data_IF_387050294801
#
_entry.id   IF_387050294801
#
_cell.length_a   1.000
_cell.length_b   1.000
_cell.length_c   1.000
_cell.angle_alpha   90.00
_cell.angle_beta   90.00
_cell.angle_gamma   90.00
#
_symmetry.space_group_name_H-M   'P 1'
#
loop_
_entity.id
_entity.type
_entity.pdbx_description
1 polymer ?
#
# COMPACT_ATOMS: atom_id res chain seq x y z
N UNK A 1 -21.28 11.06 21.77
CA UNK A 1 -21.50 12.16 21.05
C UNK A 1 -20.96 11.58 19.94
N UNK A 2 -20.92 11.13 19.01
CA UNK A 2 -19.48 11.41 17.84
C UNK A 2 -20.23 12.13 16.49
N UNK A 3 -19.60 13.41 16.67
CA UNK A 3 -20.40 14.79 15.40
C UNK A 3 -19.79 13.74 14.11
N UNK A 4 -20.97 13.29 13.49
CA UNK A 4 -21.00 13.16 12.06
C UNK A 4 -19.64 14.00 11.29
N UNK A 5 -18.37 13.57 10.64
CA UNK A 5 -18.09 14.78 9.74
C UNK A 5 -18.82 15.06 8.95
N UNK A 6 -18.95 16.48 8.55
CA UNK A 6 -19.28 17.12 7.50
C UNK A 6 -19.07 16.37 6.26
N UNK A 7 -19.89 16.15 5.14
CA UNK A 7 -19.37 15.49 3.38
C UNK A 7 -18.30 16.44 3.05
N UNK A 8 -17.64 15.72 2.51
CA UNK A 8 -15.76 16.63 1.97
C UNK A 8 -16.57 17.41 1.09
N UNK A 9 -17.96 17.34 0.45
CA UNK A 9 -18.09 18.18 -0.56
C UNK A 9 -18.96 19.81 -0.29
N UNK A 10 -18.70 19.96 1.31
CA UNK A 10 -19.10 20.79 2.44
C UNK A 10 -17.52 21.61 2.96
N UNK A 11 -16.38 21.22 2.85
CA UNK A 11 -15.50 21.34 3.72
C UNK A 11 -15.22 22.67 2.51
N UNK A 12 -14.86 24.21 3.45
CA UNK A 12 -13.74 24.90 3.29
C UNK A 12 -12.60 24.59 3.26
N UNK A 13 -11.58 25.54 2.30
CA UNK A 13 -10.62 25.45 2.06
C UNK A 13 -9.38 25.33 3.70
N UNK A 14 -9.92 26.06 4.16
CA UNK A 14 -9.32 26.03 5.67
C UNK A 14 -9.79 24.48 6.13
N UNK A 15 -10.47 23.90 5.99
CA UNK A 15 -11.30 22.62 6.66
C UNK A 15 -10.07 21.70 6.04
N UNK A 16 -9.83 21.56 5.04
CA UNK A 16 -8.82 20.86 4.26
C UNK A 16 -7.65 21.07 4.76
N UNK A 17 -6.93 22.04 4.67
CA UNK A 17 -5.67 22.90 5.31
C UNK A 17 -5.48 21.70 6.74
N UNK A 18 -6.36 22.53 7.44
CA UNK A 18 -6.49 21.67 9.22
C UNK A 18 -6.65 19.93 9.00
N UNK A 19 -7.17 19.66 8.00
CA UNK A 19 -7.70 18.16 8.10
C UNK A 19 -6.11 17.77 7.52
N UNK A 20 -5.63 17.95 6.35
CA UNK A 20 -4.51 17.92 5.97
C UNK A 20 -3.32 17.72 6.60
N UNK A 21 -3.18 19.18 8.21
CA UNK A 21 -2.79 19.60 8.75
C UNK A 21 -2.47 18.03 9.81
N UNK A 22 -3.80 17.81 10.32
CA UNK A 22 -3.83 16.99 11.13
C UNK A 22 -3.45 15.35 11.08
N UNK A 23 -3.76 15.21 9.35
CA UNK A 23 -3.29 13.95 8.81
C UNK A 23 -1.56 13.98 9.13
N UNK A 24 -1.33 14.27 8.38
CA UNK A 24 0.47 14.79 8.22
C UNK A 24 0.76 14.49 9.72
N UNK A 25 0.69 15.43 10.51
CA UNK A 25 1.24 15.01 12.63
C UNK A 25 0.73 13.77 12.72
N UNK A 26 -0.25 13.33 12.75
CA UNK A 26 -0.55 11.64 12.84
C UNK A 26 0.38 10.94 12.50
N UNK A 27 0.72 11.30 10.95
CA UNK A 27 1.58 9.97 10.62
C UNK A 27 2.92 10.18 10.47
N UNK A 28 3.23 11.50 11.19
CA UNK A 28 4.60 12.23 11.89
C UNK A 28 4.94 11.23 13.43
N UNK A 29 3.84 11.22 13.90
CA UNK A 29 3.86 10.74 15.14
C UNK A 29 3.93 8.90 15.10
N UNK A 30 3.02 8.46 14.45
CA UNK A 30 3.20 6.98 13.76
C UNK A 30 4.93 6.84 13.40
N UNK A 31 4.89 7.85 12.63
CA UNK A 31 6.85 7.14 12.04
C UNK A 31 7.68 7.07 13.71
N UNK A 32 7.84 8.33 13.71
CA UNK A 32 8.50 8.55 15.05
C UNK A 32 8.47 7.26 16.19
N UNK A 33 7.38 6.88 16.42
CA UNK A 33 6.76 5.76 17.63
C UNK A 33 7.44 4.51 17.20
N UNK A 34 6.99 4.12 15.20
CA UNK A 34 7.66 2.97 15.12
C UNK A 34 9.05 3.12 15.05
N UNK A 35 9.67 4.11 14.85
CA UNK A 35 11.27 3.75 14.58
C UNK A 35 11.62 3.64 16.63
N UNK A 36 10.81 4.67 17.40
CA UNK A 36 11.16 4.25 18.64
C UNK A 36 11.06 2.84 19.14
N UNK A 37 10.12 2.22 18.43
CA UNK A 37 9.74 0.77 19.15
C UNK A 37 11.01 -0.44 18.11
N UNK A 38 11.13 0.02 16.90
CA UNK A 38 12.20 -0.91 16.21
C UNK A 38 13.54 -0.42 16.72
N UNK A 39 14.18 0.26 17.44
CA UNK A 39 15.31 0.77 17.71
C UNK A 39 16.11 -0.06 17.32
N UNK A 40 16.47 -1.39 17.90
CA UNK A 40 17.24 -2.72 17.66
C UNK A 40 17.30 -3.05 16.02
N UNK A 41 16.39 -2.81 15.09
CA UNK A 41 16.47 -2.91 13.59
C UNK A 41 17.60 -1.68 12.90
N UNK A 42 17.36 -0.58 14.29
CA UNK A 42 18.14 0.73 13.75
C UNK A 42 19.74 0.59 12.99
N UNK A 43 19.86 0.75 11.45
CA UNK A 43 21.52 0.97 11.43
C UNK A 43 21.93 -0.52 10.61
N UNK A 44 20.78 -0.90 10.25
CA UNK A 44 20.79 -2.66 9.91
C UNK A 44 19.90 -3.10 9.11
N UNK A 45 18.43 -2.60 9.33
CA UNK A 45 17.46 -3.19 8.49
C UNK A 45 16.66 -1.88 8.08
N UNK A 46 16.49 -1.08 9.51
CA UNK A 46 15.61 0.66 8.95
C UNK A 46 16.83 1.53 9.21
N UNK A 47 16.88 2.97 9.08
CA UNK A 47 17.89 3.99 9.29
C UNK A 47 17.73 4.26 10.65
N UNK A 48 18.92 4.83 10.81
CA UNK A 48 19.18 5.26 12.64
C UNK A 48 18.21 6.70 12.67
N UNK A 49 17.35 6.52 13.33
CA UNK A 49 16.80 7.85 13.37
C UNK A 49 17.66 8.67 14.54
N UNK A 50 18.12 10.01 14.55
CA UNK A 50 18.45 10.92 14.99
C UNK A 50 18.03 11.56 15.92
N UNK A 51 16.93 12.27 15.28
CA UNK A 51 15.96 13.32 16.06
C UNK A 51 14.79 13.81 15.68
N UNK A 52 13.92 14.81 16.52
CA UNK A 52 12.97 15.37 15.92
C UNK A 52 13.39 17.07 15.41
N UNK A 53 13.09 17.55 14.42
CA UNK A 53 13.48 18.84 13.84
C UNK A 53 12.10 19.79 13.92
N UNK A 54 12.18 21.34 13.70
CA UNK A 54 11.04 22.01 13.98
C UNK A 54 11.95 22.80 13.34
N UNK A 55 11.15 23.01 11.63
CA UNK A 55 11.72 24.45 10.41
C UNK A 55 10.76 25.13 10.79
N UNK A 56 11.42 26.41 11.19
CA UNK A 56 10.07 27.53 11.05
C UNK A 56 10.47 28.00 9.35
N UNK A 57 9.06 28.33 8.54
CA UNK A 57 9.35 28.66 7.01
C UNK A 57 8.88 29.98 6.92
N UNK A 58 8.98 30.92 7.37
CA UNK A 58 9.15 32.33 7.28
C UNK A 58 10.18 32.91 8.07
N UNK A 59 10.81 34.11 6.89
CA UNK A 59 11.89 34.75 7.38
C UNK A 59 10.97 35.57 8.12
N UNK A 60 10.73 36.14 9.03
CA UNK A 60 10.59 37.40 9.92
C UNK A 60 9.38 38.29 9.75
N UNK A 61 9.16 38.42 8.49
CA UNK A 61 8.24 39.36 8.43
C UNK A 61 6.64 39.33 8.08
N UNK A 62 6.21 38.02 8.12
CA UNK A 62 4.88 37.83 8.51
C UNK A 62 4.03 36.92 9.45
N UNK A 63 3.48 37.40 10.01
CA UNK A 63 2.58 36.30 11.35
C UNK A 63 2.06 35.05 10.22
N UNK A 64 2.90 34.02 10.45
CA UNK A 64 1.88 33.05 9.77
C UNK A 64 1.03 32.39 10.95
N UNK A 65 0.00 31.25 10.75
CA UNK A 65 -0.83 31.02 11.94
C UNK A 65 0.34 29.56 12.40
N UNK A 66 0.31 29.53 13.39
CA UNK A 66 1.08 28.69 14.26
C UNK A 66 0.75 26.87 13.84
N UNK A 67 -0.11 26.79 12.88
CA UNK A 67 0.26 25.57 12.55
C UNK A 67 0.72 25.44 11.16
N UNK A 68 0.67 26.64 10.54
CA UNK A 68 2.01 26.70 9.61
C UNK A 68 3.32 27.46 9.09
N UNK A 69 3.63 27.97 11.02
CA UNK A 69 4.32 28.35 10.58
C UNK A 69 5.85 27.44 10.87
N UNK A 70 5.46 26.36 11.14
CA UNK A 70 6.58 25.32 11.39
C UNK A 70 6.57 23.93 10.45
N UNK A 71 7.14 23.60 10.16
CA UNK A 71 7.64 22.40 9.17
C UNK A 71 8.10 21.09 10.60
N UNK A 72 7.22 20.45 11.33
CA UNK A 72 7.65 19.42 11.94
C UNK A 72 8.72 18.24 11.05
N UNK A 73 9.79 17.51 11.11
CA UNK A 73 10.86 16.64 10.49
C UNK A 73 11.46 15.77 11.66
N UNK A 74 12.05 14.80 10.80
CA UNK A 74 12.53 13.42 11.28
C UNK A 74 13.40 13.97 10.69
N UNK A 75 15.01 13.45 11.20
CA UNK A 75 16.41 13.26 11.06
C UNK A 75 17.20 12.06 10.74
N UNK A 76 17.19 11.29 10.41
CA UNK A 76 17.17 10.19 9.63
C UNK A 76 18.65 10.00 9.53
N UNK A 77 19.26 9.08 9.87
CA UNK A 77 20.71 8.20 8.20
C UNK A 77 20.57 8.19 7.07
N UNK A 78 21.39 8.38 6.32
CA UNK A 78 21.20 8.91 5.25
C UNK A 78 21.88 7.25 4.60
N UNK A 79 21.09 6.33 3.39
CA UNK A 79 20.99 5.36 3.25
C UNK A 79 21.47 5.24 1.50
N UNK A 80 22.66 5.40 1.54
CA UNK A 80 23.31 5.64 -0.09
C UNK A 80 22.73 4.16 -0.74
N UNK A 81 22.14 4.35 -1.86
CA UNK A 81 21.47 3.18 -2.44
C UNK A 81 20.51 3.63 -3.89
N UNK A 82 19.49 2.64 -4.19
CA UNK A 82 18.92 2.56 -5.53
C UNK A 82 17.36 2.20 -4.54
N UNK A 83 16.63 2.96 -4.78
CA UNK A 83 14.76 2.55 -4.62
C UNK A 83 14.73 1.48 -5.57
N UNK A 84 14.26 -0.06 -4.94
CA UNK A 84 13.57 -1.11 -5.26
C UNK A 84 12.55 -1.32 -6.84
N UNK A 85 11.71 0.29 -6.60
CA UNK A 85 10.92 0.22 -7.60
C UNK A 85 12.04 0.20 -9.17
N UNK A 86 13.08 0.27 -8.96
CA UNK A 86 13.93 0.23 -9.97
C UNK A 86 14.75 -1.23 -9.97
N UNK A 87 13.80 -1.86 -9.46
CA UNK A 87 14.85 -3.69 -9.84
C UNK A 87 14.01 -4.69 -8.92
N UNK A 88 13.86 -5.60 -9.97
CA UNK A 88 13.33 -6.75 -9.37
C UNK A 88 13.68 -7.94 -8.30
N UNK A 89 13.13 -8.51 -7.50
CA UNK A 89 13.00 -8.92 -6.41
C UNK A 89 14.09 -9.85 -5.85
N UNK A 90 14.19 -8.77 -4.53
CA UNK A 90 15.50 -9.63 -3.22
C UNK A 90 14.80 -9.40 -1.79
N UNK A 91 13.93 -9.10 -1.49
CA UNK A 91 13.43 -8.25 0.13
C UNK A 91 12.99 -9.31 1.43
N UNK A 92 13.19 -11.03 0.80
CA UNK A 92 12.68 -11.28 2.07
C UNK A 92 13.35 -11.37 3.22
N UNK A 93 14.44 -10.80 3.58
CA UNK A 93 15.08 -10.90 5.18
C UNK A 93 14.84 -10.12 5.81
N UNK A 94 14.98 -8.96 5.17
CA UNK A 94 14.97 -7.39 6.13
C UNK A 94 13.17 -7.71 6.38
N UNK A 95 12.45 -8.16 6.00
CA UNK A 95 10.73 -8.32 6.01
C UNK A 95 10.46 -9.26 7.11
N UNK A 96 11.76 -10.49 6.89
CA UNK A 96 11.20 -11.69 8.25
C UNK A 96 11.66 -10.48 9.40
N UNK A 97 13.31 -9.99 9.52
CA UNK A 97 13.19 -9.49 10.11
C UNK A 97 12.47 -8.35 10.91
N UNK A 98 11.62 -7.66 10.13
CA UNK A 98 10.54 -6.39 11.14
C UNK A 98 8.92 -7.64 11.48
N UNK A 99 8.93 -8.61 10.63
CA UNK A 99 7.55 -9.63 11.30
C UNK A 99 8.12 -10.38 12.61
N UNK A 100 9.61 -10.50 13.08
CA UNK A 100 9.69 -11.28 14.09
C UNK A 100 9.34 -10.19 14.99
N UNK A 101 9.89 -9.00 15.07
CA UNK A 101 9.37 -8.32 16.50
C UNK A 101 8.04 -7.93 16.41
N UNK A 102 6.68 -8.60 15.80
CA UNK A 102 5.96 -7.88 15.79
C UNK A 102 5.16 -7.18 16.90
N UNK A 103 5.77 -5.98 16.52
CA UNK A 103 5.43 -4.51 17.01
C UNK A 103 4.90 -3.60 16.16
N UNK A 104 5.21 -3.73 15.15
CA UNK A 104 4.50 -2.66 14.20
C UNK A 104 4.62 -3.26 12.62
N UNK A 105 3.54 -3.07 12.21
CA UNK A 105 3.38 -3.53 10.57
C UNK A 105 3.43 -1.99 9.62
N UNK A 106 4.69 -1.89 8.59
CA UNK A 106 4.29 -0.58 8.22
C UNK A 106 3.71 -1.24 7.02
N UNK A 107 2.47 -0.25 6.95
CA UNK A 107 1.75 -0.50 5.40
C UNK A 107 2.70 -0.33 4.35
N UNK A 108 3.70 -1.36 3.45
CA UNK A 108 4.57 -1.47 2.66
C UNK A 108 4.01 -1.10 1.00
N UNK A 109 3.51 0.31 0.81
CA UNK A 109 3.21 0.21 -0.59
C UNK A 109 4.81 -0.15 -1.32
N UNK A 110 4.90 -1.52 -2.05
CA UNK A 110 5.81 -2.43 -1.14
C UNK A 110 7.50 -2.66 -1.71
N UNK A 111 7.69 -1.19 -2.58
CA UNK A 111 8.87 -1.49 -3.69
C UNK A 111 9.79 0.30 -3.10
N UNK A 112 9.04 0.59 -3.07
CA UNK A 112 9.04 2.57 -3.14
C UNK A 112 9.96 2.98 -1.53
N UNK A 113 9.59 2.13 -0.73
CA UNK A 113 10.01 2.25 0.55
C UNK A 113 11.06 1.35 1.26
N UNK A 114 11.44 0.85 -0.02
CA UNK A 114 12.73 -0.21 0.48
C UNK A 114 14.12 0.07 -0.76
N UNK A 115 15.42 0.89 -0.25
CA UNK A 115 16.51 1.53 -0.69
C UNK A 115 17.42 -0.12 -0.51
N UNK A 116 17.93 -0.78 -1.77
CA UNK A 116 19.06 -1.77 -1.42
C UNK A 116 20.51 -0.62 -1.27
N UNK A 117 21.09 -0.97 0.01
CA UNK A 117 22.23 -0.01 0.25
C UNK A 117 23.45 -0.40 -1.05
N UNK A 118 24.43 0.43 -0.97
CA UNK A 118 24.82 0.50 -2.45
C UNK A 118 26.55 -0.61 -1.76
N UNK A 119 26.76 -1.33 -2.26
CA UNK A 119 27.62 -2.33 -2.11
C UNK A 119 27.32 -3.66 -1.84
N UNK A 120 26.81 -4.01 -0.48
CA UNK A 120 26.44 -5.37 -0.48
C UNK A 120 24.79 -5.35 -0.62
N UNK A 121 24.02 -4.49 -1.24
CA UNK A 121 22.65 -4.90 -1.58
C UNK A 121 21.55 -5.26 -0.66
N UNK A 122 22.13 -4.64 0.38
CA UNK A 122 21.33 -4.80 1.82
C UNK A 122 19.97 -4.50 1.74
N UNK A 123 18.41 -4.70 2.34
CA UNK A 123 17.88 -3.85 1.78
C UNK A 123 17.33 -2.76 2.96
N UNK A 124 17.32 -1.78 3.09
CA UNK A 124 16.55 -1.38 4.18
C UNK A 124 15.60 -0.82 3.76
N UNK A 125 14.37 -0.56 4.62
CA UNK A 125 12.88 0.07 4.99
C UNK A 125 13.04 1.30 5.50
N UNK A 126 12.29 2.43 4.70
CA UNK A 126 12.14 3.75 5.10
C UNK A 126 10.64 3.81 5.53
N UNK A 127 10.16 4.96 5.41
CA UNK A 127 8.76 5.51 5.23
C UNK A 127 7.95 4.68 6.39
N UNK A 128 7.93 5.04 7.57
CA UNK A 128 6.88 4.45 8.74
C UNK A 128 5.49 4.82 8.87
N UNK A 129 5.03 5.99 7.95
CA UNK A 129 4.09 7.15 8.24
C UNK A 129 2.79 6.65 8.17
N UNK A 130 2.56 5.58 7.49
CA UNK A 130 1.43 4.85 7.42
C UNK A 130 1.32 3.59 8.57
N UNK A 131 2.39 3.02 8.97
CA UNK A 131 2.27 2.17 10.07
C UNK A 131 1.85 1.94 11.00
N UNK A 132 1.20 0.78 11.12
CA UNK A 132 -0.14 0.27 12.22
C UNK A 132 1.34 -0.14 13.71
N UNK A 133 0.91 0.74 14.34
CA UNK A 133 1.46 0.42 15.71
C UNK A 133 0.52 -0.66 16.64
N UNK A 134 0.95 -1.87 16.89
CA UNK A 134 0.38 -2.60 18.11
C UNK A 134 -0.18 -1.95 19.26
N UNK A 135 -1.44 -1.64 19.73
CA UNK A 135 -1.52 -1.30 21.01
C UNK A 135 -1.51 -2.02 21.73
N UNK A 136 -0.57 -1.50 23.25
CA UNK A 136 -0.35 -2.37 24.20
C UNK A 136 -1.22 -3.39 24.93
N UNK A 137 -2.27 -3.28 24.67
CA UNK A 137 -3.51 -3.83 25.48
C UNK A 137 -4.32 -4.77 24.64
N UNK A 138 -3.64 -5.06 23.05
CA UNK A 138 -4.35 -5.45 21.68
C UNK A 138 -3.29 -6.99 22.32
N UNK A 139 -4.96 -8.11 22.45
CA UNK A 139 -4.07 -9.91 22.73
C UNK A 139 -2.90 -10.20 20.94
N UNK A 140 -2.13 -10.76 21.19
CA UNK A 140 -1.65 -11.84 20.31
C UNK A 140 -2.60 -11.74 19.00
N UNK A 141 -3.46 -13.06 19.13
CA UNK A 141 -4.59 -12.83 18.37
C UNK A 141 -5.61 -12.04 17.57
N UNK A 142 -5.85 -10.65 18.37
CA UNK A 142 -6.50 -9.42 17.61
C UNK A 142 -5.51 -8.59 16.95
N UNK A 143 -4.45 -8.94 17.14
CA UNK A 143 -3.19 -8.04 16.77
C UNK A 143 -2.50 -9.03 15.14
N UNK A 144 -2.64 -9.99 15.39
CA UNK A 144 -2.58 -10.56 14.06
C UNK A 144 -3.82 -10.54 13.55
N UNK A 145 -4.95 -10.97 13.87
CA UNK A 145 -6.19 -10.44 12.66
C UNK A 145 -6.09 -9.07 12.18
N UNK A 146 -5.41 -7.89 12.81
CA UNK A 146 -5.40 -6.54 12.20
C UNK A 146 -4.00 -6.95 11.32
N UNK A 147 -3.13 -7.66 11.56
CA UNK A 147 -2.14 -7.93 11.11
C UNK A 147 -2.30 -8.68 9.39
N UNK A 148 -2.82 -9.90 9.67
CA UNK A 148 -3.37 -10.82 8.43
C UNK A 148 -4.50 -9.97 7.50
N UNK A 149 -5.11 -8.95 8.56
CA UNK A 149 -6.29 -8.59 7.34
C UNK A 149 -5.68 -7.28 6.69
N UNK A 150 -4.55 -6.62 6.75
CA UNK A 150 -3.46 -5.56 6.00
C UNK A 150 -3.42 -6.31 4.41
N UNK A 151 -3.89 -5.43 3.62
CA UNK A 151 -3.69 -5.47 2.04
C UNK A 151 -1.58 -6.07 1.84
N UNK A 152 -1.64 -5.04 2.18
CA UNK A 152 0.38 -5.68 2.06
C UNK A 152 0.90 -6.50 2.43
N UNK A 153 0.35 -6.83 3.77
CA UNK A 153 0.88 -7.93 4.94
C UNK A 153 0.50 -9.21 3.56
N UNK A 154 -0.64 -9.64 2.88
CA UNK A 154 -0.70 -10.65 2.18
C UNK A 154 0.21 -10.42 0.99
N UNK A 155 -0.29 -9.39 0.23
CA UNK A 155 0.53 -9.22 -1.02
C UNK A 155 2.17 -9.80 -0.64
N UNK A 156 3.00 -9.27 0.62
CA UNK A 156 4.44 -9.98 0.90
C UNK A 156 3.97 -11.32 1.17
N UNK A 157 3.30 -11.99 1.97
CA UNK A 157 3.18 -12.98 2.10
C UNK A 157 3.72 -13.43 0.76
N UNK A 158 2.56 -13.49 -0.20
CA UNK A 158 2.14 -14.18 -1.34
C UNK A 158 3.71 -13.70 -2.08
N UNK A 159 4.19 -13.00 -2.40
CA UNK A 159 5.51 -12.77 -2.97
C UNK A 159 6.90 -13.37 -2.21
N UNK A 160 6.88 -14.14 -0.69
CA UNK A 160 7.21 -14.86 0.03
C UNK A 160 7.20 -16.10 -0.21
N UNK A 161 6.58 -16.60 -0.08
CA UNK A 161 5.65 -18.01 -0.39
C UNK A 161 6.04 -18.58 -1.73
N UNK A 162 6.35 -17.91 -2.70
CA UNK A 162 6.09 -18.18 -4.37
C UNK A 162 7.00 -17.37 -5.10
N UNK A 163 8.44 -17.47 -4.72
CA UNK A 163 9.34 -16.62 -5.80
C UNK A 163 9.49 -17.11 -7.27
N UNK A 164 9.24 -18.24 -7.14
CA UNK A 164 9.36 -19.05 -8.72
C UNK A 164 7.93 -18.17 -9.58
N UNK A 165 6.84 -18.01 -9.09
CA UNK A 165 5.58 -17.38 -9.43
C UNK A 165 6.31 -16.06 -9.92
N UNK A 166 6.54 -15.92 -11.28
CA UNK A 166 6.34 -14.35 -11.38
C UNK A 166 5.69 -13.44 -10.60
N UNK A 167 5.63 -12.39 -9.96
CA UNK A 167 4.09 -11.45 -9.04
C UNK A 167 3.23 -11.45 -10.46
N UNK A 168 2.20 -12.04 -10.07
CA UNK A 168 0.97 -11.47 -11.11
C UNK A 168 1.06 -10.45 -11.39
N UNK A 169 1.30 -10.06 -13.09
CA UNK A 169 1.10 -8.67 -13.38
C UNK A 169 -0.16 -8.22 -13.10
N UNK A 170 -0.28 -7.49 -11.81
CA UNK A 170 -1.94 -6.58 -11.80
C UNK A 170 -2.42 -6.41 -12.93
N UNK A 171 -1.85 -6.32 -13.95
CA UNK A 171 -2.72 -6.42 -15.31
C UNK A 171 -3.06 -7.55 -16.23
N UNK A 172 -2.05 -8.49 -15.97
CA UNK A 172 -2.09 -9.99 -17.41
C UNK A 172 -2.87 -10.69 -16.44
N UNK A 173 -3.14 -10.61 -15.17
CA UNK A 173 -4.29 -11.90 -14.61
C UNK A 173 -5.96 -11.37 -14.89
N UNK A 174 -7.28 -12.22 -14.68
CA UNK A 174 -8.30 -11.80 -14.63
C UNK A 174 -8.37 -11.63 -13.12
N UNK A 175 -9.57 -11.02 -12.81
CA UNK A 175 -10.26 -11.07 -11.39
C UNK A 175 -10.86 -12.47 -11.57
N UNK A 176 -11.18 -12.68 -9.95
CA UNK A 176 -12.20 -13.79 -9.84
C UNK A 176 -13.54 -13.73 -10.47
N UNK A 177 -14.13 -14.27 -11.21
CA UNK A 177 -15.84 -14.02 -11.63
C UNK A 177 -16.39 -13.62 -10.72
N UNK A 178 -16.14 -14.21 -9.41
CA UNK A 178 -17.12 -13.20 -8.20
C UNK A 178 -16.76 -12.00 -7.92
N UNK A 179 -16.01 -11.06 -8.38
CA UNK A 179 -15.48 -9.89 -8.03
C UNK A 179 -16.29 -9.13 -8.57
N UNK A 180 -16.22 -7.73 -7.71
CA UNK A 180 -17.25 -6.59 -7.69
C UNK A 180 -16.50 -5.98 -9.13
N UNK A 181 -15.81 -5.54 -9.69
CA UNK A 181 -15.51 -5.45 -11.23
C UNK A 181 -16.46 -6.14 -12.32
N UNK A 182 -16.92 -6.90 -11.69
CA UNK A 182 -17.58 -8.40 -12.79
C UNK A 182 -18.55 -8.43 -11.99
N UNK A 183 -19.48 -7.57 -11.51
CA UNK A 183 -20.38 -7.35 -10.74
C UNK A 183 -21.98 -6.82 -12.01
N UNK A 184 -21.44 -5.58 -12.86
CA UNK A 184 -21.78 -5.47 -13.80
C UNK A 184 -21.21 -5.86 -15.02
N UNK A 185 -22.58 -6.28 -15.81
CA UNK A 185 -22.02 -7.55 -17.07
C UNK A 185 -21.51 -6.00 -18.39
N UNK A 186 -21.98 -5.31 -18.44
CA UNK A 186 -21.37 -3.72 -18.76
C UNK A 186 -20.12 -3.61 -19.11
N UNK A 187 -19.92 -3.61 -17.92
CA UNK A 187 -18.41 -3.00 -17.57
C UNK A 187 -17.11 -4.03 -17.43
N UNK A 188 -17.76 -4.89 -17.66
CA UNK A 188 -17.25 -6.55 -17.68
C UNK A 188 -16.49 -6.62 -18.95
N UNK A 189 -17.68 -6.70 -19.68
CA UNK A 189 -17.79 -6.98 -21.33
C UNK A 189 -16.65 -5.84 -21.99
N UNK A 190 -16.84 -4.94 -21.75
CA UNK A 190 -16.00 -3.67 -21.95
C UNK A 190 -14.90 -3.95 -21.35
N UNK A 191 -13.99 -4.28 -20.53
CA UNK A 191 -12.87 -4.79 -19.37
C UNK A 191 -12.53 -6.00 -20.76
N UNK A 192 -12.83 -6.90 -20.79
CA UNK A 192 -12.60 -7.95 -21.45
C UNK A 192 -12.27 -7.31 -22.88
N UNK A 193 -13.36 -7.05 -23.49
CA UNK A 193 -12.67 -6.39 -25.24
C UNK A 193 -11.88 -5.18 -25.28
N UNK A 194 -11.42 -4.73 -24.30
CA UNK A 194 -10.29 -3.60 -23.83
C UNK A 194 -9.18 -3.95 -24.37
N UNK A 195 -8.99 -5.54 -23.50
CA UNK A 195 -7.81 -6.55 -23.79
C UNK A 195 -6.78 -6.73 -25.11
N UNK A 196 -5.85 -6.66 -25.13
CA UNK A 196 -5.07 -7.40 -26.54
C UNK A 196 -5.76 -9.01 -26.68
N UNK A 197 -5.85 -8.66 -28.19
CA UNK A 197 -6.61 -9.74 -28.43
C UNK A 197 -5.92 -11.59 -28.12
N UNK A 198 -4.67 -11.65 -28.57
CA UNK A 198 -4.15 -12.71 -27.90
C UNK A 198 -4.18 -13.01 -26.02
N UNK A 199 -4.49 -12.33 -25.27
CA UNK A 199 -4.42 -12.46 -23.85
C UNK A 199 -5.56 -12.78 -23.88
N UNK A 200 -6.66 -12.13 -24.44
CA UNK A 200 -8.06 -12.09 -24.08
C UNK A 200 -8.44 -13.38 -24.91
N UNK A 201 -7.65 -13.64 -25.93
CA UNK A 201 -8.09 -15.59 -26.49
C UNK A 201 -7.35 -16.46 -25.78
N UNK A 202 -6.51 -15.98 -25.08
CA UNK A 202 -5.98 -17.50 -23.91
C UNK A 202 -6.37 -17.57 -22.28
N UNK A 203 -7.05 -16.07 -22.07
CA UNK A 203 -7.24 -16.04 -20.45
C UNK A 203 -9.23 -16.35 -20.37
N UNK A 204 -9.77 -15.86 -21.86
CA UNK A 204 -11.28 -15.54 -21.78
C UNK A 204 -11.60 -16.75 -22.86
N UNK A 205 -13.24 -16.79 -22.25
CA UNK A 205 -13.93 -17.43 -23.91
C UNK A 205 -15.19 -17.00 -23.58
N UNK A 206 -16.04 -16.66 -24.94
CA UNK A 206 -17.22 -16.31 -25.75
C UNK A 206 -18.36 -17.14 -24.91
N UNK A 207 -18.85 -16.71 -23.84
CA UNK A 207 -20.58 -17.33 -23.67
C UNK A 207 -20.84 -17.56 -24.71
N UNK A 208 -21.37 -18.75 -25.22
CA UNK A 208 -22.57 -18.98 -26.49
C UNK A 208 -23.34 -18.33 -26.21
N UNK A 209 -24.32 -17.92 -27.37
CA UNK A 209 -26.06 -17.71 -26.99
C UNK A 209 -26.24 -16.06 -26.35
N UNK A 210 -25.22 -15.29 -26.56
CA UNK A 210 -25.21 -13.89 -25.79
C UNK A 210 -24.61 -12.94 -26.63
N UNK A 211 -25.12 -13.36 -28.54
CA UNK A 211 -24.81 -12.35 -29.63
C UNK A 211 -26.04 -11.70 -30.38
N UNK A 212 -27.28 -11.80 -29.24
CA UNK A 212 -28.21 -10.91 -29.44
C UNK A 212 -27.92 -9.25 -29.05
N UNK A 213 -29.26 -8.34 -29.84
CA UNK A 213 -28.83 -6.96 -29.62
C UNK A 213 -29.66 -6.56 -28.11
N UNK A 214 -28.44 -5.77 -27.33
CA UNK A 214 -28.40 -5.71 -26.19
C UNK A 214 -27.89 -6.49 -24.65
N UNK A 215 -26.95 -7.64 -25.31
CA UNK A 215 -26.73 -8.51 -24.70
C UNK A 215 -25.78 -7.98 -23.40
N UNK A 216 -24.88 -7.13 -24.40
CA UNK A 216 -23.46 -6.47 -23.40
C UNK A 216 -23.77 -5.77 -22.36
N UNK A 217 -24.58 -5.20 -22.35
CA UNK A 217 -25.25 -4.63 -21.27
C UNK A 217 -26.23 -5.81 -19.80
N UNK A 218 -26.38 -6.35 -20.27
CA UNK A 218 -27.52 -7.52 -19.98
C UNK A 218 -27.19 -8.72 -19.12
N UNK A 219 -25.96 -9.46 -19.55
CA UNK A 219 -25.53 -10.84 -19.49
C UNK A 219 -23.52 -10.38 -19.76
N UNK A 220 -23.37 -11.45 -18.59
CA UNK A 220 -21.60 -11.88 -19.35
C UNK A 220 -21.37 -12.86 -20.74
N UNK A 221 -21.19 -11.91 -21.46
CA UNK A 221 -20.60 -12.66 -23.04
C UNK A 221 -18.82 -13.38 -22.71
N UNK A 222 -18.51 -12.73 -21.74
CA UNK A 222 -16.90 -13.79 -21.68
C UNK A 222 -17.09 -14.40 -20.05
N UNK A 223 -16.30 -15.30 -20.61
CA UNK A 223 -16.20 -16.25 -19.10
C UNK A 223 -14.66 -16.43 -18.89
N UNK A 224 -14.16 -16.25 -17.94
CA UNK A 224 -12.53 -16.92 -17.96
C UNK A 224 -12.81 -17.96 -18.02
N UNK A 225 -11.49 -18.65 -18.97
CA UNK A 225 -11.12 -19.94 -19.43
C UNK A 225 -11.00 -21.19 -17.93
N UNK A 226 -11.33 -21.98 -17.84
CA UNK A 226 -10.69 -23.19 -16.90
C UNK A 226 -9.25 -23.77 -16.86
N UNK A 227 -8.41 -23.01 -15.22
CA UNK A 227 -7.40 -23.65 -15.18
C UNK A 227 -6.68 -22.13 -15.75
N UNK A 228 -6.75 -21.02 -16.12
CA UNK A 228 -6.37 -19.92 -15.78
C UNK A 228 -6.74 -19.29 -14.87
N UNK A 229 -5.12 -18.99 -14.25
CA UNK A 229 -5.12 -18.30 -12.64
C UNK A 229 -6.09 -16.91 -12.57
N UNK A 230 -6.56 -16.79 -11.59
CA UNK A 230 -7.10 -15.43 -11.53
C UNK A 230 -6.80 -14.67 -9.88
N UNK A 231 -6.98 -13.63 -9.65
CA UNK A 231 -6.79 -12.51 -8.71
C UNK A 231 -7.58 -12.53 -7.64
N UNK A 232 -7.12 -13.06 -6.50
CA UNK A 232 -8.69 -12.69 -5.51
C UNK A 232 -9.26 -11.07 -4.96
N UNK A 233 -10.22 -11.51 -4.97
CA UNK A 233 -10.87 -10.22 -4.88
C UNK A 233 -10.33 -9.08 -3.67
N UNK A 234 -9.53 -9.87 -3.57
CA UNK A 234 -8.65 -9.39 -1.39
C UNK A 234 -7.48 -9.30 -1.40
N UNK A 235 -6.34 -9.71 -2.90
CA UNK A 235 -5.31 -8.89 -3.36
C UNK A 235 -4.55 -7.95 -3.04
#
# INVERSE_FOLDING_TARGET
MTESRPDVELWEDWMWEVSTWRYKVSNQNKELSAYRLLHRLQGRYIPRLFGVVRLRITPESTTLHPITDVVQGLVFEYIPGVSMVKLKPGIMEALRAIEAENLCLAQWHSHQNVVLQDGNRSPVIIDFGQADIREPELSDEEWSSVVWGSPDTRYMRNLLANPEDEPWKRTVTPYEMSDPHYRNPLVSNEYVESMPEDFRRETFERVLDTDWEGAKEKVHQWRIRPGVRCRPIYD
#
